data_IF_236506269481
#
_entry.id   IF_236506269481
#
_cell.length_a   1.000
_cell.length_b   1.000
_cell.length_c   1.000
_cell.angle_alpha   90.00
_cell.angle_beta   90.00
_cell.angle_gamma   90.00
#
_symmetry.space_group_name_H-M   'P 1'
#
loop_
_entity.id
_entity.type
_entity.pdbx_description
1 polymer ?
#
# COMPACT_ATOMS: atom_id res chain seq x y z
N UNK A 1 -46.78 10.51 16.34
CA UNK A 1 -46.31 9.50 16.39
C UNK A 1 -46.16 8.88 15.00
N UNK A 2 -46.28 9.20 13.71
CA UNK A 2 -45.85 8.81 12.32
C UNK A 2 -44.42 9.95 11.80
N UNK A 3 -44.64 10.59 12.63
CA UNK A 3 -42.76 11.15 12.16
C UNK A 3 -41.74 10.57 12.64
N UNK A 4 -41.92 10.06 13.92
CA UNK A 4 -41.00 9.09 14.42
C UNK A 4 -40.77 7.99 13.67
N UNK A 5 -41.63 7.30 13.36
CA UNK A 5 -41.41 6.05 12.76
C UNK A 5 -40.71 6.26 10.84
N UNK A 6 -40.57 7.38 10.51
CA UNK A 6 -40.64 7.91 9.11
C UNK A 6 -38.57 8.11 9.39
N UNK A 7 -38.08 8.79 10.40
CA UNK A 7 -36.76 8.86 10.75
C UNK A 7 -35.96 7.84 11.22
N UNK A 8 -36.77 6.88 11.80
CA UNK A 8 -35.83 5.54 12.29
C UNK A 8 -35.67 4.45 10.83
N UNK A 9 -36.45 4.93 9.52
CA UNK A 9 -36.41 3.94 8.38
C UNK A 9 -35.06 4.78 7.66
N UNK A 10 -35.28 6.15 7.36
CA UNK A 10 -33.96 6.93 6.79
C UNK A 10 -32.70 6.51 7.35
N UNK A 11 -32.48 6.40 8.95
CA UNK A 11 -31.28 6.15 9.41
C UNK A 11 -31.16 4.53 9.53
N UNK A 12 -31.93 3.45 9.59
CA UNK A 12 -31.81 2.11 8.79
C UNK A 12 -31.19 1.83 7.58
N UNK A 13 -31.71 2.57 6.51
CA UNK A 13 -31.19 2.51 5.37
C UNK A 13 -30.15 2.85 5.09
N UNK A 14 -29.61 4.22 5.75
CA UNK A 14 -28.74 4.64 5.73
C UNK A 14 -27.31 4.02 6.31
N UNK A 15 -26.98 3.26 7.08
CA UNK A 15 -26.60 2.50 7.87
C UNK A 15 -26.19 1.10 6.60
N UNK A 16 -27.41 0.43 6.34
CA UNK A 16 -27.48 -0.65 5.67
C UNK A 16 -26.48 0.00 4.56
N UNK A 17 -26.61 1.24 3.95
CA UNK A 17 -25.86 1.43 2.37
C UNK A 17 -24.55 1.14 2.92
N UNK A 18 -24.20 2.25 4.00
CA UNK A 18 -22.92 2.58 4.72
C UNK A 18 -22.21 1.24 4.70
N UNK A 19 -22.57 0.29 5.61
CA UNK A 19 -22.21 -0.88 5.88
C UNK A 19 -21.89 -1.63 4.97
N UNK A 20 -22.91 -1.80 4.03
CA UNK A 20 -22.37 -2.37 2.32
C UNK A 20 -21.30 -2.02 1.48
N UNK A 21 -21.74 -1.15 1.60
CA UNK A 21 -20.84 -0.33 0.73
C UNK A 21 -19.26 0.07 1.42
N UNK A 22 -19.01 0.07 2.84
CA UNK A 22 -17.32 -0.11 3.17
C UNK A 22 -16.90 -1.56 3.35
N UNK A 23 -18.34 -2.52 3.50
CA UNK A 23 -17.43 -3.88 3.34
C UNK A 23 -17.29 -4.42 1.94
N UNK A 24 -17.99 -3.82 0.67
CA UNK A 24 -17.88 -3.67 -0.44
C UNK A 24 -16.29 -2.94 -0.77
N UNK A 25 -15.73 -2.33 -0.75
CA UNK A 25 -14.70 -1.47 -0.72
C UNK A 25 -13.73 -2.03 0.17
N UNK A 26 -13.33 -2.47 1.19
CA UNK A 26 -13.15 -3.17 1.43
C UNK A 26 -12.21 -4.99 0.93
N UNK A 27 -12.96 -5.29 0.68
CA UNK A 27 -12.90 -6.53 -0.16
C UNK A 27 -12.37 -6.31 -1.57
N UNK A 28 -12.56 -5.20 -2.40
CA UNK A 28 -12.09 -4.87 -3.26
C UNK A 28 -11.04 -4.22 -3.14
N UNK A 29 -10.27 -3.51 -2.41
CA UNK A 29 -9.15 -2.77 -1.79
C UNK A 29 -8.37 -3.71 -1.14
N UNK A 30 -8.27 -4.94 -0.61
CA UNK A 30 -7.95 -5.64 -0.11
C UNK A 30 -7.17 -6.99 -1.11
N UNK A 31 -8.07 -7.04 -2.03
CA UNK A 31 -8.02 -7.57 -3.75
C UNK A 31 -7.14 -6.95 -4.66
N UNK A 32 -7.62 -5.71 -4.64
CA UNK A 32 -6.51 -4.90 -5.22
C UNK A 32 -4.79 -4.98 -5.21
N UNK A 33 -4.77 -4.67 -3.42
CA UNK A 33 -3.76 -4.77 -3.20
C UNK A 33 -3.05 -5.64 -2.94
N UNK A 34 -3.43 -6.91 -2.70
CA UNK A 34 -2.80 -8.15 -2.91
C UNK A 34 -2.28 -8.71 -4.24
N UNK A 35 -3.20 -8.66 -5.35
CA UNK A 35 -2.70 -8.04 -6.77
C UNK A 35 -1.65 -7.67 -6.97
N UNK A 36 -1.81 -6.35 -6.49
CA UNK A 36 -0.55 -5.53 -6.79
C UNK A 36 0.80 -5.83 -5.86
N UNK A 37 0.79 -6.42 -4.61
CA UNK A 37 2.32 -6.83 -3.85
C UNK A 37 2.70 -8.20 -4.88
N UNK A 38 1.72 -9.02 -5.21
CA UNK A 38 2.20 -10.64 -5.77
C UNK A 38 2.64 -9.89 -7.17
N UNK A 39 2.21 -8.95 -7.97
CA UNK A 39 2.86 -8.21 -8.69
C UNK A 39 3.99 -7.95 -8.72
N UNK A 40 4.16 -6.94 -7.84
CA UNK A 40 5.36 -6.25 -7.35
C UNK A 40 7.09 -7.60 -6.93
N UNK A 41 5.98 -8.06 -6.46
CA UNK A 41 7.03 -9.22 -6.22
C UNK A 41 7.64 -9.99 -6.87
N UNK A 42 6.45 -10.43 -8.02
CA UNK A 42 7.31 -11.29 -8.83
C UNK A 42 8.70 -10.34 -10.38
N UNK A 43 8.09 -9.02 -9.99
CA UNK A 43 9.12 -8.24 -10.82
C UNK A 43 10.18 -8.09 -9.98
N UNK A 44 10.41 -7.76 -8.80
CA UNK A 44 11.48 -7.78 -8.02
C UNK A 44 12.12 -8.95 -7.89
N UNK A 45 11.45 -10.57 -7.68
CA UNK A 45 12.54 -11.58 -7.85
C UNK A 45 12.91 -11.86 -9.10
N UNK A 46 11.95 -11.36 -10.24
CA UNK A 46 12.64 -11.56 -11.73
C UNK A 46 14.27 -10.62 -11.66
N UNK A 47 14.14 -9.44 -11.05
CA UNK A 47 15.21 -8.26 -11.39
C UNK A 47 16.22 -9.21 -10.42
N UNK A 48 16.18 -9.95 -9.21
CA UNK A 48 17.09 -10.41 -8.34
C UNK A 48 17.56 -11.14 -8.63
N UNK A 49 16.91 -12.30 -9.33
CA UNK A 49 17.31 -13.67 -10.32
C UNK A 49 17.70 -12.99 -11.60
N UNK A 50 17.73 -12.84 -12.35
CA UNK A 50 18.34 -11.76 -13.17
C UNK A 50 19.74 -11.93 -13.13
N UNK A 51 20.44 -10.87 -12.01
CA UNK A 51 21.33 -10.46 -11.15
C UNK A 51 22.33 -11.26 -10.58
N UNK A 52 21.75 -12.45 -10.42
CA UNK A 52 22.07 -13.91 -9.41
C UNK A 52 22.82 -15.05 -10.87
N UNK A 53 23.85 -14.70 -11.33
CA UNK A 53 24.63 -15.37 -12.31
C UNK A 53 25.62 -16.00 -11.31
N UNK A 54 26.05 -17.87 -12.23
CA UNK A 54 26.53 -18.70 -10.91
C UNK A 54 27.98 -18.62 -11.60
N UNK A 55 28.17 -17.53 -12.67
CA UNK A 55 29.70 -16.92 -12.72
C UNK A 55 30.39 -15.85 -11.93
N UNK A 56 29.49 -15.50 -11.29
CA UNK A 56 29.53 -14.11 -10.16
C UNK A 56 30.61 -14.88 -8.99
N UNK A 57 31.75 -14.54 -8.51
CA UNK A 57 32.20 -15.48 -7.90
C UNK A 57 31.67 -15.02 -5.95
N UNK A 58 30.65 -13.97 -6.14
CA UNK A 58 30.55 -13.29 -4.93
C UNK A 58 29.01 -14.41 -4.73
N UNK A 59 28.73 -14.73 -5.87
CA UNK A 59 27.17 -15.66 -5.51
C UNK A 59 27.71 -17.20 -5.18
N UNK A 60 28.75 -17.59 -5.93
CA UNK A 60 29.26 -18.79 -5.86
C UNK A 60 29.97 -18.94 -4.26
N UNK A 61 30.33 -17.79 -4.00
CA UNK A 61 31.13 -17.87 -1.96
C UNK A 61 29.90 -17.73 -1.29
N UNK A 62 28.90 -17.44 -1.56
CA UNK A 62 27.36 -16.67 -0.89
C UNK A 62 26.38 -18.55 -1.02
N UNK A 63 26.68 -19.25 -1.96
CA UNK A 63 26.41 -20.78 -2.16
C UNK A 63 27.20 -21.31 -1.09
N UNK A 64 28.52 -21.43 -1.28
CA UNK A 64 28.91 -22.57 -0.52
C UNK A 64 28.72 -22.20 0.86
N UNK A 65 28.74 -20.71 1.36
CA UNK A 65 28.38 -20.55 2.85
C UNK A 65 27.03 -21.06 3.68
N UNK A 66 25.77 -20.45 2.46
CA UNK A 66 24.57 -21.00 2.99
C UNK A 66 24.70 -22.35 2.48
N UNK A 67 25.32 -23.57 2.20
CA UNK A 67 25.77 -24.90 1.89
C UNK A 67 26.32 -25.35 3.34
N UNK A 68 27.19 -24.75 3.76
CA UNK A 68 28.11 -25.02 4.86
C UNK A 68 27.33 -25.30 6.26
N UNK A 69 26.36 -24.76 5.97
CA UNK A 69 25.02 -24.77 7.49
C UNK A 69 25.02 -26.18 7.27
N UNK A 70 24.26 -26.78 6.25
CA UNK A 70 23.96 -28.38 5.75
C UNK A 70 24.99 -29.52 5.75
N UNK A 71 26.16 -28.80 6.07
CA UNK A 71 27.23 -29.88 5.86
C UNK A 71 27.02 -31.08 6.94
N UNK A 72 27.02 -31.04 8.16
CA UNK A 72 26.31 -31.98 9.23
C UNK A 72 25.65 -32.60 9.26
N UNK A 73 24.77 -32.32 8.19
CA UNK A 73 23.46 -33.29 7.82
C UNK A 73 23.29 -34.13 6.88
N UNK A 74 23.92 -33.70 5.55
CA UNK A 74 24.37 -33.76 4.01
C UNK A 74 25.58 -34.32 3.91
N UNK A 75 25.90 -35.44 3.14
CA UNK A 75 27.20 -35.98 2.96
C UNK A 75 27.41 -35.61 1.34
N UNK A 76 26.25 -35.69 0.75
CA UNK A 76 26.41 -35.53 -0.67
C UNK A 76 26.51 -34.16 -0.92
N UNK A 77 27.58 -33.77 -1.91
CA UNK A 77 28.01 -32.46 -2.42
C UNK A 77 26.92 -31.59 -3.52
N UNK A 78 26.39 -32.65 -4.02
CA UNK A 78 25.36 -32.02 -5.29
C UNK A 78 23.93 -31.89 -4.47
N UNK A 79 23.65 -32.43 -3.78
CA UNK A 79 22.54 -31.94 -2.60
C UNK A 79 23.12 -30.93 -1.87
N UNK A 80 23.82 -30.96 -1.33
CA UNK A 80 24.40 -29.95 -0.23
C UNK A 80 24.52 -28.34 -1.50
N UNK A 81 25.11 -28.30 -2.86
CA UNK A 81 25.05 -27.26 -3.51
C UNK A 81 23.79 -26.72 -4.15
N UNK A 82 22.41 -27.86 -3.78
CA UNK A 82 21.50 -27.89 -4.45
C UNK A 82 20.67 -27.31 -3.10
N UNK A 83 21.04 -27.25 -2.01
CA UNK A 83 20.49 -26.67 -0.67
C UNK A 83 20.92 -25.30 -0.75
N UNK A 84 21.89 -24.60 -0.71
CA UNK A 84 22.64 -23.60 -0.97
C UNK A 84 21.74 -22.43 -1.80
N UNK A 85 21.51 -23.35 -2.93
CA UNK A 85 21.05 -22.65 -4.03
C UNK A 85 19.43 -22.04 -3.87
N UNK A 86 18.59 -23.12 -3.25
CA UNK A 86 17.76 -23.07 -2.68
C UNK A 86 17.21 -22.08 -1.52
N UNK A 87 17.95 -22.24 -0.37
CA UNK A 87 18.34 -21.01 0.60
C UNK A 87 18.71 -19.74 0.36
N UNK A 88 19.37 -19.72 -0.84
CA UNK A 88 19.31 -18.42 -1.79
C UNK A 88 18.30 -17.55 -2.31
N UNK A 89 17.66 -18.47 -3.37
CA UNK A 89 16.49 -18.68 -3.82
C UNK A 89 14.71 -17.96 -2.98
N UNK A 90 15.07 -18.62 -1.80
CA UNK A 90 14.37 -18.19 -0.76
C UNK A 90 14.76 -16.80 -0.05
N UNK A 91 15.87 -16.46 0.11
CA UNK A 91 16.28 -14.95 0.55
C UNK A 91 16.12 -14.07 -0.45
N UNK A 92 16.24 -14.38 -1.94
CA UNK A 92 16.02 -13.53 -2.99
C UNK A 92 14.53 -13.20 -2.54
N UNK A 93 13.62 -14.21 -2.59
CA UNK A 93 12.13 -13.71 -2.71
C UNK A 93 11.51 -13.02 -1.40
N UNK A 94 12.18 -13.48 -0.03
CA UNK A 94 12.07 -12.66 0.96
C UNK A 94 12.28 -11.12 1.00
N UNK A 95 13.32 -11.03 -0.07
CA UNK A 95 13.69 -9.57 0.15
C UNK A 95 12.71 -8.94 -1.48
N UNK A 96 12.44 -9.57 -2.02
CA UNK A 96 11.43 -9.08 -3.27
C UNK A 96 10.01 -8.89 -2.80
N UNK A 97 9.85 -9.69 -1.58
CA UNK A 97 8.49 -9.38 -1.12
C UNK A 97 8.37 -7.89 0.23
N UNK A 98 9.88 -8.04 0.99
CA UNK A 98 9.94 -6.75 1.39
C UNK A 98 9.70 -5.32 0.52
N UNK A 99 10.55 -5.26 -0.78
CA UNK A 99 10.43 -4.42 -1.87
C UNK A 99 8.94 -4.15 -2.49
N UNK A 100 8.15 -5.25 -2.28
CA UNK A 100 6.67 -5.57 -2.97
C UNK A 100 6.18 -4.54 -1.78
N UNK A 101 6.53 -5.06 -0.59
CA UNK A 101 5.34 -3.85 0.03
C UNK A 101 5.69 -2.39 0.62
N UNK A 102 6.96 -2.10 0.40
CA UNK A 102 6.95 -0.76 0.67
C UNK A 102 6.61 -0.01 -0.35
N UNK A 103 6.62 -0.75 -1.55
CA UNK A 103 5.81 -0.25 -2.80
C UNK A 103 4.74 -0.08 -2.44
N UNK A 104 3.79 -1.10 -2.43
CA UNK A 104 2.59 -0.67 -1.86
C UNK A 104 2.26 0.23 -0.66
N UNK A 105 2.98 0.12 0.29
CA UNK A 105 2.74 1.37 1.12
C UNK A 105 2.99 2.90 0.77
N UNK A 106 4.39 2.87 -0.03
CA UNK A 106 4.10 4.07 -0.87
C UNK A 106 2.95 4.80 -1.77
N UNK A 107 2.23 3.74 -2.46
CA UNK A 107 1.20 4.20 -3.34
C UNK A 107 0.21 4.57 -2.03
N UNK A 108 -0.24 3.49 -1.42
CA UNK A 108 -1.32 3.93 -0.50
C UNK A 108 -0.98 5.54 0.56
N UNK A 109 0.36 5.84 0.30
CA UNK A 109 0.47 7.30 0.98
C UNK A 109 0.66 8.65 0.23
N UNK A 110 1.52 8.05 -0.91
CA UNK A 110 0.71 8.68 -2.29
C UNK A 110 -1.16 9.15 -2.65
N UNK A 111 -1.56 8.34 -2.58
CA UNK A 111 -3.24 8.34 -2.89
C UNK A 111 -3.80 9.07 -1.84
N UNK A 112 -3.12 8.58 -0.32
CA UNK A 112 -3.42 9.43 0.64
C UNK A 112 -3.48 11.25 1.09
N UNK A 113 -2.36 11.17 0.10
CA UNK A 113 -1.65 12.69 0.29
C UNK A 113 -2.02 13.17 -0.84
N UNK A 114 -2.80 12.65 -2.10
CA UNK A 114 -3.52 13.32 -3.06
C UNK A 114 -4.98 13.54 -2.53
N UNK A 115 -5.24 12.65 -1.90
CA UNK A 115 -6.83 13.25 -1.53
C UNK A 115 -6.56 14.36 -0.71
N UNK A 116 -6.11 14.02 0.33
CA UNK A 116 -5.61 15.58 1.45
C UNK A 116 -5.03 16.48 0.80
N UNK A 117 -4.78 16.99 -0.44
CA UNK A 117 -4.42 17.72 -1.21
C UNK A 117 -5.11 18.38 -1.67
N UNK A 118 -6.09 17.07 -2.38
CA UNK A 118 -7.47 18.14 -2.61
C UNK A 118 -8.76 18.31 -2.06
N UNK A 119 -8.73 18.01 -0.97
CA UNK A 119 -9.44 18.55 0.09
C UNK A 119 -8.98 19.84 0.59
N UNK A 120 -7.59 20.28 0.79
CA UNK A 120 -7.31 21.49 1.00
C UNK A 120 -7.01 22.33 0.02
N UNK A 121 -7.10 22.09 -1.13
CA UNK A 121 -7.51 23.04 -2.49
C UNK A 121 -8.95 23.53 -2.03
N UNK A 122 -9.68 22.86 -2.06
CA UNK A 122 -11.36 22.46 -2.05
C UNK A 122 -11.67 23.82 -1.01
N UNK A 123 -11.25 23.39 0.15
CA UNK A 123 -11.28 24.08 1.58
C UNK A 123 -10.71 25.39 1.44
N UNK A 124 -9.55 26.04 0.92
CA UNK A 124 -9.04 26.62 0.48
C UNK A 124 -9.86 27.88 -0.77
N UNK A 125 -10.47 27.06 -1.31
CA UNK A 125 -10.85 27.71 -2.38
C UNK A 125 -12.54 28.43 -2.37
N UNK A 126 -12.98 27.69 -1.33
CA UNK A 126 -14.21 27.83 -0.74
C UNK A 126 -14.05 29.09 0.29
N UNK A 127 -12.82 28.91 1.23
CA UNK A 127 -12.50 30.06 1.94
C UNK A 127 -12.50 31.46 1.34
N UNK A 128 -12.22 31.40 -0.03
CA UNK A 128 -11.36 32.45 -0.59
C UNK A 128 -12.78 33.17 -1.15
N UNK A 129 -13.20 31.93 -2.09
CA UNK A 129 -15.07 32.87 -2.37
C UNK A 129 -15.54 33.32 -1.43
N UNK A 130 -15.56 33.09 -0.21
CA UNK A 130 -16.56 33.38 0.84
C UNK A 130 -15.79 34.85 1.40
N UNK A 131 -14.60 34.99 1.10
CA UNK A 131 -13.75 36.23 1.60
C UNK A 131 -14.67 37.55 0.63
N UNK A 132 -13.85 36.98 -0.57
CA UNK A 132 -14.62 37.94 -1.63
C UNK A 132 -15.75 38.19 -2.15
N UNK A 133 -17.09 37.12 -1.33
CA UNK A 133 -18.56 37.59 -1.35
C UNK A 133 -18.97 38.47 -0.02
N UNK A 134 -17.98 38.56 0.67
CA UNK A 134 -18.28 39.33 1.85
C UNK A 134 -18.59 40.91 1.53
N UNK A 135 -19.89 41.24 1.68
CA UNK A 135 -20.25 43.05 1.55
C UNK A 135 -18.63 44.01 2.18
N UNK A 136 -19.04 44.35 1.76
CA UNK A 136 -18.03 45.73 2.24
C UNK A 136 -18.76 46.19 3.70
N UNK A 137 -18.76 45.98 4.81
CA UNK A 137 -19.85 46.60 5.95
C UNK A 137 -19.37 48.08 5.50
N UNK A 138 -21.16 48.95 5.56
CA UNK A 138 -20.43 50.55 4.95
C UNK A 138 -19.94 50.96 6.83
N UNK A 139 -18.84 52.01 6.16
CA UNK A 139 -18.48 52.37 7.82
C UNK A 139 -19.91 53.18 7.80
N UNK A 140 -20.24 53.20 9.18
CA UNK A 140 -21.16 53.61 9.77
C UNK A 140 -20.61 55.41 9.93
N UNK A 141 -21.07 56.33 9.30
CA UNK A 141 -21.08 57.62 9.46
C UNK A 141 -21.58 58.08 10.76
N UNK A 142 -20.51 58.01 11.98
CA UNK A 142 -20.90 58.62 12.75
C UNK A 142 -20.97 60.22 12.63
N UNK A 143 -22.19 60.84 12.62
CA UNK A 143 -22.35 62.25 12.08
C UNK A 143 -22.79 62.49 13.86
N UNK A 144 -21.90 63.34 14.65
CA UNK A 144 -22.56 63.77 15.33
C UNK A 144 -23.46 63.94 16.90
#
# INVERSE_FOLDING_TARGET
MAALKHGSNYILSFVVVFMTTQSLGSLLGSALMGTYVTIREKLHSSYLVEHVTLSDPQVVNEIALLSGAYAKTLNDPVLLQAEGIAVLGRNATREANILAYNDAFTLIAALAAFAFTLLLVQTLWKAARARLAAPSKPASADVS
#
